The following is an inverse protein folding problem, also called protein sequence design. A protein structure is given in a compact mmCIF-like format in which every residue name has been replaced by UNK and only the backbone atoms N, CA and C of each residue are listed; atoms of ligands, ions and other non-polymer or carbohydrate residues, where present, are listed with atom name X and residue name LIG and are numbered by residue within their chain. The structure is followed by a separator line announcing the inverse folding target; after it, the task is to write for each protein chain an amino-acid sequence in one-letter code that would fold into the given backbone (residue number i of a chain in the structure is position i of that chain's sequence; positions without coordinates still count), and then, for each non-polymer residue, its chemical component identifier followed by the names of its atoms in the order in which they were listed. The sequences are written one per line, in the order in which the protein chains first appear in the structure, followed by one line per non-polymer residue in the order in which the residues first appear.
data_IF_412066464984
#
_entry.id   IF_412066464984
#
_cell.length_a   1.000
_cell.length_b   1.000
_cell.length_c   1.000
_cell.angle_alpha   90.00
_cell.angle_beta   90.00
_cell.angle_gamma   90.00
#
_symmetry.space_group_name_H-M   'P 1'
#
loop_
_entity.id
_entity.type
_entity.pdbx_description
1 polymer ?
#
# COMPACT_ATOMS: atom_id res chain seq x y z
N UNK A 1 -1.48 -7.04 -26.29
CA UNK A 1 -3.10 -8.03 -26.57
C UNK A 1 -2.34 -9.02 -25.49
N UNK A 2 -1.82 -9.90 -25.76
CA UNK A 2 -1.70 -11.13 -25.19
C UNK A 2 -1.12 -11.18 -23.58
N UNK A 3 -0.08 -9.99 -23.41
CA UNK A 3 0.01 -9.71 -21.55
C UNK A 3 -0.98 -8.94 -21.06
N UNK A 4 -1.83 -8.21 -21.66
CA UNK A 4 -3.39 -7.42 -21.53
C UNK A 4 -3.88 -8.60 -20.53
N UNK A 5 -4.27 -9.88 -21.43
CA UNK A 5 -5.05 -10.89 -20.80
C UNK A 5 -4.92 -11.20 -19.51
N UNK A 6 -3.42 -11.75 -19.73
CA UNK A 6 -3.10 -11.98 -18.44
C UNK A 6 -2.98 -11.52 -17.02
N UNK A 7 -2.93 -9.82 -17.10
CA UNK A 7 -3.15 -9.48 -15.97
C UNK A 7 -4.40 -9.16 -15.74
N UNK A 8 -5.31 -9.45 -16.81
CA UNK A 8 -6.87 -9.44 -16.25
C UNK A 8 -7.19 -10.76 -15.35
N UNK A 9 -6.20 -11.78 -15.93
CA UNK A 9 -6.86 -13.34 -15.34
C UNK A 9 -6.56 -13.14 -14.09
N UNK A 10 -4.90 -12.76 -13.62
CA UNK A 10 -4.71 -12.62 -12.75
C UNK A 10 -5.54 -11.80 -11.55
N UNK A 11 -5.93 -10.46 -12.09
CA UNK A 11 -6.35 -9.60 -11.14
C UNK A 11 -8.11 -10.35 -10.82
N UNK A 12 -8.51 -11.27 -11.48
CA UNK A 12 -9.43 -12.02 -11.17
C UNK A 12 -9.23 -12.81 -9.98
N UNK A 13 -7.88 -14.10 -10.54
CA UNK A 13 -8.34 -15.28 -9.88
C UNK A 13 -7.38 -14.41 -8.16
N UNK A 14 -7.60 -13.29 -8.28
CA UNK A 14 -7.13 -13.05 -6.75
C UNK A 14 -8.25 -12.32 -6.19
N UNK A 15 -9.03 -11.44 -6.90
CA UNK A 15 -9.99 -11.33 -6.14
C UNK A 15 -11.02 -12.35 -5.48
N UNK A 16 -10.59 -13.75 -6.37
CA UNK A 16 -11.90 -15.00 -6.11
C UNK A 16 -11.26 -16.05 -5.15
N UNK A 17 -9.94 -14.97 -4.65
CA UNK A 17 -9.45 -16.09 -3.71
C UNK A 17 -10.01 -15.91 -2.42
N UNK A 18 -9.97 -17.05 -1.31
CA UNK A 18 -10.76 -17.02 -0.40
C UNK A 18 -10.27 -16.11 0.58
N UNK A 19 -10.94 -15.12 1.51
CA UNK A 19 -10.34 -14.15 2.30
C UNK A 19 -9.53 -12.77 1.85
N UNK A 20 -9.73 -13.21 0.37
CA UNK A 20 -8.97 -11.47 -0.38
C UNK A 20 -10.54 -10.54 0.13
N UNK A 21 -10.05 -9.36 0.86
CA UNK A 21 -10.48 -8.17 1.16
C UNK A 21 -10.47 -7.14 -0.16
N UNK A 22 -9.09 -7.18 -0.80
CA UNK A 22 -9.18 -6.10 -1.55
C UNK A 22 -7.95 -6.81 -2.70
N UNK A 23 -8.13 -5.77 -3.64
CA UNK A 23 -6.64 -6.18 -4.59
C UNK A 23 -5.41 -5.09 -4.70
N UNK A 24 -4.31 -5.52 -4.43
CA UNK A 24 -3.15 -4.52 -5.15
C UNK A 24 -2.65 -4.82 -6.54
N UNK A 25 -2.11 -3.71 -7.12
CA UNK A 25 -2.08 -3.31 -8.10
C UNK A 25 -0.69 -2.66 -8.12
N UNK A 26 0.58 -3.14 -8.45
CA UNK A 26 1.49 -2.21 -8.29
C UNK A 26 1.95 -1.76 -9.81
N UNK A 27 2.66 -0.68 -10.09
CA UNK A 27 2.70 -0.17 -11.35
C UNK A 27 4.18 0.29 -11.91
N UNK A 28 4.77 -1.01 -11.28
CA UNK A 28 6.51 -1.00 -11.82
C UNK A 28 6.80 -0.63 -13.10
N UNK A 29 5.71 -1.35 -14.08
CA UNK A 29 6.29 -0.90 -15.14
C UNK A 29 6.72 0.34 -15.48
N UNK A 30 5.90 1.61 -15.19
CA UNK A 30 5.96 2.65 -15.17
C UNK A 30 7.83 3.49 -14.77
N UNK A 31 8.35 2.63 -13.98
CA UNK A 31 9.82 2.81 -13.35
C UNK A 31 11.15 3.15 -14.80
N UNK A 32 11.24 4.90 -14.76
CA UNK A 32 11.89 5.10 -15.73
C UNK A 32 13.81 4.41 -15.79
N UNK A 33 13.38 3.64 -14.94
CA UNK A 33 14.73 2.64 -14.58
C UNK A 33 14.46 1.63 -15.26
N UNK A 34 13.32 0.98 -15.04
CA UNK A 34 12.99 -0.01 -15.92
C UNK A 34 12.30 -0.57 -17.29
N UNK A 35 11.21 -0.86 -17.50
CA UNK A 35 10.62 -0.47 -19.12
C UNK A 35 10.13 0.31 -19.30
N UNK A 36 9.72 1.74 -18.07
CA UNK A 36 8.62 2.94 -18.78
C UNK A 36 8.06 3.37 -19.28
N UNK A 37 6.81 2.35 -19.18
CA UNK A 37 5.92 2.34 -19.84
C UNK A 37 5.23 3.77 -19.88
N UNK A 38 4.52 4.64 -20.85
CA UNK A 38 3.64 5.50 -20.98
C UNK A 38 2.62 5.62 -19.69
N UNK A 39 2.41 6.81 -19.33
CA UNK A 39 1.47 6.62 -18.43
C UNK A 39 -0.13 6.45 -18.80
N UNK A 40 -0.36 6.75 -20.03
CA UNK A 40 -1.69 6.22 -20.74
C UNK A 40 -2.03 4.81 -20.72
N UNK A 41 -0.66 4.14 -21.26
CA UNK A 41 -0.95 2.54 -20.81
C UNK A 41 -0.91 2.09 -19.41
N UNK A 42 -0.07 3.09 -18.90
CA UNK A 42 -0.87 2.26 -17.15
C UNK A 42 -1.69 3.05 -16.76
N UNK A 43 -2.40 4.11 -16.87
CA UNK A 43 -3.77 4.41 -16.97
C UNK A 43 -4.73 3.20 -17.58
N UNK A 44 -4.99 3.10 -19.10
CA UNK A 44 -5.67 1.85 -19.38
C UNK A 44 -5.26 0.43 -18.63
N UNK A 45 -4.24 -0.30 -18.44
CA UNK A 45 -4.26 -1.25 -17.71
C UNK A 45 -5.30 -0.91 -16.07
N UNK A 46 -5.16 0.38 -15.41
CA UNK A 46 -5.68 0.41 -14.36
C UNK A 46 -7.52 0.49 -14.11
N UNK A 47 -7.47 0.95 -15.56
CA UNK A 47 -8.89 0.89 -15.71
C UNK A 47 -9.61 -0.11 -16.10
N UNK A 48 -8.63 -1.19 -16.97
CA UNK A 48 -8.93 -2.39 -17.26
C UNK A 48 -9.51 -3.13 -15.98
N UNK A 49 -8.24 -3.28 -15.20
CA UNK A 49 -8.33 -3.82 -13.97
C UNK A 49 -9.80 -3.66 -12.89
N UNK A 50 -9.55 -2.48 -12.82
CA UNK A 50 -10.82 -1.72 -12.08
C UNK A 50 -12.30 -2.09 -12.62
N UNK A 51 -12.62 -2.08 -14.15
CA UNK A 51 -13.74 -2.65 -14.24
C UNK A 51 -14.18 -4.60 -14.30
N UNK A 52 -13.08 -5.10 -13.76
CA UNK A 52 -12.53 -6.43 -14.31
C UNK A 52 -12.95 -7.48 -12.78
N UNK A 53 -12.34 -6.19 -11.36
CA UNK A 53 -12.87 -7.08 -9.97
C UNK A 53 -13.85 -5.97 -9.78
N UNK A 54 -14.65 -6.33 -8.85
CA UNK A 54 -15.72 -5.64 -7.48
C UNK A 54 -15.04 -5.48 -6.53
N UNK A 55 -14.07 -5.77 -5.58
CA UNK A 55 -13.12 -5.59 -5.04
C UNK A 55 -13.00 -4.17 -4.33
N UNK A 56 -12.08 -4.01 -3.23
CA UNK A 56 -11.64 -2.42 -3.33
C UNK A 56 -10.50 -2.43 -3.75
N UNK A 57 -9.91 -1.45 -4.64
CA UNK A 57 -8.70 -1.30 -5.21
C UNK A 57 -7.92 -0.99 -4.46
N UNK A 58 -6.52 -1.42 -4.59
CA UNK A 58 -5.15 -0.77 -4.02
C UNK A 58 -4.14 -0.31 -4.93
N UNK A 59 -4.15 0.82 -5.76
CA UNK A 59 -2.87 1.00 -6.76
C UNK A 59 -1.73 1.74 -6.02
N UNK A 60 -0.73 1.15 -6.37
CA UNK A 60 0.96 1.78 -6.00
C UNK A 60 1.61 2.67 -7.31
N UNK A 61 2.29 3.43 -7.43
CA UNK A 61 3.11 3.73 -8.02
C UNK A 61 4.20 2.97 -8.51
N UNK A 62 4.91 3.73 -9.49
CA UNK A 62 5.96 3.02 -9.52
C UNK A 62 7.30 3.33 -9.14
N UNK A 63 7.36 3.38 -7.84
CA UNK A 63 8.12 4.00 -6.74
C UNK A 63 9.45 4.79 -7.27
N UNK A 64 9.23 5.35 -8.30
CA UNK A 64 9.96 6.82 -8.91
C UNK A 64 8.69 8.32 -8.68
N UNK A 65 9.42 8.70 -7.92
CA UNK A 65 9.11 10.20 -6.33
C UNK A 65 7.85 11.00 -7.93
N UNK A 66 9.26 11.24 -9.16
CA UNK A 66 8.86 12.66 -9.90
C UNK A 66 7.61 12.02 -10.83
N UNK A 67 7.82 10.81 -11.18
CA UNK A 67 6.61 10.25 -12.02
C UNK A 67 5.34 9.90 -11.81
N UNK A 68 5.23 9.34 -10.14
CA UNK A 68 4.43 8.97 -9.35
C UNK A 68 3.55 10.04 -8.80
N UNK A 69 4.69 11.82 -8.86
CA UNK A 69 3.60 12.77 -9.06
C UNK A 69 2.52 13.26 -10.16
N UNK A 70 2.78 12.78 -11.08
CA UNK A 70 2.40 12.90 -12.41
C UNK A 70 1.28 11.96 -12.57
N UNK A 71 1.61 10.41 -12.30
CA UNK A 71 1.21 9.32 -12.65
C UNK A 71 -0.13 9.52 -11.80
N UNK A 72 -0.11 9.31 -10.18
CA UNK A 72 -1.14 8.84 -9.77
C UNK A 72 -2.16 9.97 -9.41
N UNK A 73 -1.70 11.19 -9.54
CA UNK A 73 -2.87 12.08 -9.86
C UNK A 73 -4.10 11.62 -11.22
N UNK A 74 -3.68 10.79 -12.16
CA UNK A 74 -4.33 10.67 -12.80
C UNK A 74 -5.06 9.76 -13.14
N UNK A 75 -4.13 8.66 -12.09
CA UNK A 75 -4.91 7.34 -11.63
C UNK A 75 -5.93 7.53 -10.86
N UNK A 76 -6.06 8.58 -9.76
CA UNK A 76 -7.02 8.92 -9.31
C UNK A 76 -8.24 9.39 -9.66
N UNK A 77 -8.01 9.96 -11.02
CA UNK A 77 -9.15 10.50 -11.57
C UNK A 77 -9.80 9.74 -12.65
N UNK A 78 -8.58 8.40 -13.16
CA UNK A 78 -9.35 7.35 -13.94
C UNK A 78 -10.10 6.44 -12.93
N UNK A 79 -10.10 6.37 -11.77
CA UNK A 79 -10.80 5.50 -10.53
C UNK A 79 -12.08 6.26 -10.02
N UNK A 80 -12.31 7.41 -10.49
CA UNK A 80 -13.26 8.42 -10.25
C UNK A 80 -14.28 7.47 -9.42
N UNK A 81 -14.81 7.92 -8.01
CA UNK A 81 -16.45 7.36 -8.05
C UNK A 81 -16.07 5.76 -7.38
N UNK A 82 -14.69 5.15 -7.45
CA UNK A 82 -14.67 3.93 -6.37
C UNK A 82 -14.26 3.65 -5.42
N UNK A 83 -13.83 4.71 -4.53
CA UNK A 83 -12.85 4.38 -3.08
C UNK A 83 -12.02 4.07 -3.38
N UNK A 84 -10.90 4.26 -4.54
CA UNK A 84 -9.80 2.92 -4.13
C UNK A 84 -8.74 3.85 -3.53
N UNK A 85 -7.50 2.96 -2.83
CA UNK A 85 -6.81 3.20 -2.29
C UNK A 85 -5.17 3.72 -2.86
N UNK A 86 -4.96 5.09 -2.90
CA UNK A 86 -3.85 5.69 -3.91
C UNK A 86 -2.58 5.47 -2.85
N UNK A 87 -1.74 4.70 -3.19
CA UNK A 87 -0.18 4.27 -2.64
C UNK A 87 0.79 5.02 -3.54
N UNK A 88 1.72 5.42 -3.07
CA UNK A 88 2.56 5.86 -1.93
C UNK A 88 2.39 7.38 -2.13
N UNK A 89 1.87 8.05 -1.27
CA UNK A 89 2.26 9.84 -1.12
C UNK A 89 3.56 9.88 0.17
N UNK A 90 4.57 10.39 -0.98
CA UNK A 90 6.15 10.56 0.18
C UNK A 90 6.02 12.09 0.82
N UNK A 91 7.09 12.62 1.33
CA UNK A 91 7.54 14.04 1.42
C UNK A 91 7.39 14.88 0.64
N UNK A 92 8.28 14.31 -0.54
CA UNK A 92 8.29 15.09 -2.00
C UNK A 92 6.95 15.50 -2.39
N UNK A 93 5.89 14.05 -2.47
CA UNK A 93 4.77 14.17 -3.65
C UNK A 93 3.55 14.40 -2.74
N UNK A 94 3.48 14.93 -1.79
CA UNK A 94 1.96 14.87 -0.80
C UNK A 94 1.29 15.60 -1.33
N UNK A 95 1.88 16.50 -1.73
CA UNK A 95 1.19 18.06 -2.43
C UNK A 95 0.81 17.49 -3.44
N UNK A 96 0.65 16.96 -4.63
CA UNK A 96 0.07 16.68 -5.47
C UNK A 96 -0.92 15.36 -5.53
N UNK A 97 -0.21 14.43 -5.25
CA UNK A 97 -1.27 13.61 -4.56
C UNK A 97 -2.50 13.35 -3.57
N UNK A 98 -1.87 14.09 -2.17
CA UNK A 98 -3.69 14.43 -1.69
C UNK A 98 -4.02 15.33 -2.12
N UNK A 99 -4.12 16.34 -2.73
CA UNK A 99 -4.58 17.80 -3.63
C UNK A 99 -5.47 16.76 -4.35
N UNK A 100 -5.21 15.98 -5.34
CA UNK A 100 -5.77 15.25 -6.87
C UNK A 100 -6.75 14.06 -5.89
N UNK A 101 -5.85 13.32 -5.53
CA UNK A 101 -6.56 11.70 -4.91
C UNK A 101 -7.36 12.50 -3.43
N UNK A 102 -6.72 13.04 -2.73
CA UNK A 102 -7.98 13.18 -1.32
C UNK A 102 -8.87 14.54 -1.62
N UNK A 103 -8.59 15.22 -2.22
CA UNK A 103 -9.64 16.30 -2.29
C UNK A 103 -10.42 15.87 -3.58
N UNK A 104 -9.79 16.41 -5.28
CA UNK A 104 -10.34 16.95 -6.08
C UNK A 104 -11.34 15.23 -6.19
N UNK A 105 -10.85 14.10 -6.44
CA UNK A 105 -11.55 12.57 -6.90
C UNK A 105 -12.12 11.74 -4.95
N UNK A 106 -11.66 12.46 -4.02
CA UNK A 106 -12.17 12.02 -2.88
C UNK A 106 -11.56 10.48 -2.55
N UNK A 107 -10.53 10.05 -3.12
CA UNK A 107 -9.94 8.77 -2.90
C UNK A 107 -9.57 8.73 -1.52
N UNK A 108 -8.83 7.64 -1.22
CA UNK A 108 -8.41 7.43 -0.16
C UNK A 108 -6.51 7.62 -0.09
N UNK A 109 -5.68 8.31 0.32
CA UNK A 109 -4.54 8.52 0.09
C UNK A 109 -3.79 7.36 1.37
N UNK A 110 -2.94 6.83 0.67
CA UNK A 110 -2.00 5.92 1.51
C UNK A 110 -0.64 6.89 1.73
N UNK A 111 -0.11 7.32 2.76
CA UNK A 111 0.81 8.17 2.87
C UNK A 111 2.27 6.73 3.52
N UNK A 112 3.37 6.92 2.83
CA UNK A 112 4.56 5.88 2.98
C UNK A 112 5.78 6.83 3.96
N UNK A 113 5.82 6.08 5.29
CA UNK A 113 7.02 6.41 5.52
C UNK A 113 8.49 5.86 6.32
N UNK A 114 8.64 4.76 5.58
CA UNK A 114 9.75 3.67 5.35
C UNK A 114 10.17 3.65 6.54
N UNK A 115 9.56 2.93 7.34
CA UNK A 115 9.58 2.66 9.04
C UNK A 115 10.00 3.54 9.74
N UNK A 116 9.32 4.67 9.56
CA UNK A 116 9.93 6.14 10.57
C UNK A 116 8.38 6.59 11.02
N UNK A 117 8.86 6.24 12.51
CA UNK A 117 7.45 6.98 12.94
C UNK A 117 7.15 8.76 13.05
N UNK A 118 8.56 9.25 13.26
CA UNK A 118 7.94 10.94 12.77
C UNK A 118 7.99 11.36 11.46
N UNK A 119 7.94 10.51 10.48
CA UNK A 119 7.74 10.86 9.05
C UNK A 119 6.23 9.96 9.26
N UNK A 120 5.32 8.89 9.65
CA UNK A 120 4.45 8.74 9.36
C UNK A 120 3.63 9.74 9.85
N UNK A 121 3.83 10.67 11.60
CA UNK A 121 3.15 11.68 11.89
C UNK A 121 3.39 12.58 11.35
N UNK A 122 4.44 13.21 9.95
CA UNK A 122 4.36 14.57 9.79
C UNK A 122 3.53 14.64 8.48
N UNK A 123 3.80 13.27 7.81
CA UNK A 123 2.83 12.81 6.56
C UNK A 123 1.60 13.04 7.22
N UNK A 124 0.66 12.45 7.76
CA UNK A 124 -1.00 12.58 8.21
C UNK A 124 -0.52 14.02 8.58
N UNK A 125 -0.15 14.61 9.46
CA UNK A 125 -0.48 16.22 9.71
C UNK A 125 -0.45 16.74 8.29
N UNK A 126 0.39 17.40 7.68
CA UNK A 126 0.78 17.78 6.25
C UNK A 126 -0.60 17.43 5.57
N UNK A 127 -0.83 16.21 5.33
CA UNK A 127 -1.85 15.89 4.57
C UNK A 127 -3.24 16.11 4.69
N UNK A 128 -3.36 16.23 6.04
CA UNK A 128 -4.90 16.51 6.94
C UNK A 128 -4.54 18.32 6.88
N UNK A 129 -3.77 18.89 6.74
CA UNK A 129 -3.30 20.53 6.62
C UNK A 129 -3.81 21.22 4.92
N UNK A 130 -3.54 19.77 4.07
CA UNK A 130 -4.04 20.06 2.70
C UNK A 130 -5.65 19.84 2.80
N UNK A 131 -6.16 19.81 3.98
CA UNK A 131 -7.53 19.76 3.94
C UNK A 131 -8.34 18.50 3.49
N UNK A 132 -7.65 16.99 3.62
CA UNK A 132 -7.84 15.75 3.59
C UNK A 132 -8.16 15.04 4.79
N UNK A 133 -9.73 14.47 4.59
CA UNK A 133 -10.01 13.78 5.72
C UNK A 133 -9.24 12.95 7.01
N UNK A 134 -9.06 13.12 7.06
CA UNK A 134 -8.31 12.09 8.62
C UNK A 134 -8.66 10.41 8.09
N UNK A 135 -9.95 10.31 8.20
CA UNK A 135 -10.39 8.99 7.89
C UNK A 135 -10.07 8.48 6.67
N UNK A 136 -9.96 9.21 5.89
CA UNK A 136 -9.10 8.96 4.46
C UNK A 136 -7.74 8.80 4.24
N UNK A 137 -7.11 8.90 5.13
CA UNK A 137 -5.52 8.29 5.64
C UNK A 137 -5.44 7.40 5.77
N UNK A 138 -4.40 6.69 4.97
CA UNK A 138 -4.08 5.56 5.91
C UNK A 138 -2.31 5.48 5.44
N UNK A 139 -1.86 5.38 6.75
CA UNK A 139 -0.16 5.06 6.99
C UNK A 139 0.44 3.65 6.40
N UNK A 140 1.25 3.72 5.42
CA UNK A 140 1.82 2.87 5.18
C UNK A 140 3.14 2.77 5.54
N UNK A 141 3.58 1.76 6.45
CA UNK A 141 4.97 1.86 7.14
C UNK A 141 6.07 1.66 6.17
N UNK A 142 5.46 1.04 5.11
CA UNK A 142 6.78 0.33 4.09
C UNK A 142 7.40 -1.20 4.35
N UNK A 143 8.51 -1.37 3.78
CA UNK A 143 8.91 -2.07 4.49
C UNK A 143 10.57 -1.90 5.05
N UNK A 144 11.54 -2.34 5.84
CA UNK A 144 12.72 -2.35 6.14
C UNK A 144 13.12 -2.93 5.20
N UNK A 145 14.60 -2.00 4.71
CA UNK A 145 15.33 -2.96 4.00
C UNK A 145 16.22 -4.00 4.12
N UNK A 146 16.34 -4.66 3.17
CA UNK A 146 16.83 -6.01 3.32
C UNK A 146 18.06 -6.23 3.80
N UNK A 147 17.75 -7.07 4.86
CA UNK A 147 19.18 -7.47 6.07
C UNK A 147 18.31 -6.76 7.47
N UNK A 148 17.51 -5.51 7.81
CA UNK A 148 16.97 -5.38 8.54
C UNK A 148 15.85 -6.67 8.67
N UNK A 149 15.56 -6.98 10.42
CA UNK A 149 14.28 -7.72 10.52
C UNK A 149 13.37 -6.63 10.61
N UNK A 150 11.60 -7.96 10.27
CA UNK A 150 10.63 -7.38 10.13
C UNK A 150 10.07 -7.02 11.43
N UNK A 151 10.92 -6.78 12.63
CA UNK A 151 10.48 -6.61 14.13
C UNK A 151 10.74 -5.15 14.26
N UNK A 152 11.52 -4.57 13.43
CA UNK A 152 11.43 -3.25 13.21
C UNK A 152 9.86 -2.64 12.29
N UNK A 153 9.31 -3.18 11.77
CA UNK A 153 7.97 -2.70 11.13
C UNK A 153 7.18 -3.22 12.05
N UNK A 154 7.45 -4.12 12.79
CA UNK A 154 6.36 -4.61 14.16
C UNK A 154 6.10 -3.42 15.03
N UNK A 155 7.38 -3.53 15.60
CA UNK A 155 8.00 -1.94 16.58
C UNK A 155 7.31 -0.87 16.16
N UNK A 156 7.44 -0.64 15.17
CA UNK A 156 6.67 1.05 14.41
C UNK A 156 5.18 1.13 14.89
N UNK A 157 4.52 -0.14 14.16
CA UNK A 157 3.38 -0.20 14.66
C UNK A 157 2.97 -0.15 15.58
N UNK A 158 3.47 -0.59 16.19
CA UNK A 158 3.16 -0.78 17.67
C UNK A 158 3.19 0.91 18.41
N UNK A 159 4.47 1.46 17.90
CA UNK A 159 4.39 2.68 18.45
C UNK A 159 3.36 3.62 17.92
N UNK A 160 2.87 3.63 16.22
CA UNK A 160 1.77 3.99 15.99
C UNK A 160 0.57 4.10 16.39
N UNK A 161 0.38 2.80 16.91
CA UNK A 161 -0.79 2.20 18.05
C UNK A 161 -1.09 2.97 19.35
N UNK A 162 0.47 2.99 19.96
CA UNK A 162 0.45 3.39 21.55
C UNK A 162 0.40 5.15 21.21
N UNK A 163 0.87 5.88 19.96
CA UNK A 163 0.52 7.33 19.98
C UNK A 163 -0.86 7.60 19.68
N UNK A 164 -1.19 6.65 19.07
CA UNK A 164 -3.06 7.06 18.73
C UNK A 164 -3.50 6.55 19.91
N UNK A 165 -3.28 5.50 20.83
CA UNK A 165 -3.93 5.15 21.91
C UNK A 165 -3.87 6.66 23.38
N UNK A 166 -2.56 6.97 23.46
CA UNK A 166 -2.13 7.84 24.48
C UNK A 166 -2.75 9.37 23.37
N UNK A 167 -2.99 10.08 24.69
CA UNK A 167 -4.11 11.61 24.07
C UNK A 167 -3.19 12.30 23.98
N UNK A 168 -2.62 12.04 23.34
CA UNK A 168 -1.27 13.30 22.47
C UNK A 168 -1.37 13.18 20.65
N UNK A 169 -2.14 12.13 19.95
CA UNK A 169 -1.81 12.48 18.77
C UNK A 169 -2.91 11.55 17.65
N UNK A 170 -4.09 12.38 17.27
CA UNK A 170 -5.40 12.10 17.19
C UNK A 170 -5.16 11.27 15.76
N UNK A 171 -4.21 12.21 14.90
CA UNK A 171 -3.98 12.04 13.59
C UNK A 171 -3.17 10.49 13.32
N UNK A 172 -2.94 9.42 14.52
CA UNK A 172 -2.05 8.58 14.16
C UNK A 172 -3.06 7.44 14.20
N UNK A 173 -4.75 7.74 14.49
CA UNK A 173 -6.17 7.20 14.82
C UNK A 173 -5.98 6.61 12.88
N UNK A 174 -5.09 7.02 12.14
CA UNK A 174 -5.74 6.20 10.78
C UNK A 174 -5.38 4.68 11.01
N UNK A 175 -5.55 4.14 9.76
CA UNK A 175 -5.58 2.78 9.56
C UNK A 175 -4.42 2.25 8.97
N UNK A 176 -4.23 1.35 9.74
CA UNK A 176 -2.20 0.96 9.33
C UNK A 176 -2.53 -0.45 7.98
N UNK A 177 -1.87 0.62 7.11
CA UNK A 177 -1.57 -0.66 6.27
C UNK A 177 0.15 -0.91 6.07
N UNK A 178 0.55 -2.11 5.64
CA UNK A 178 1.76 -2.88 5.36
C UNK A 178 1.65 -3.71 4.26
N UNK A 179 2.29 -3.08 3.10
CA UNK A 179 2.52 -3.68 1.96
C UNK A 179 3.70 -4.19 1.90
N UNK A 180 4.12 -5.82 1.53
CA UNK A 180 5.39 -6.16 1.77
C UNK A 180 5.77 -6.74 0.21
N UNK A 181 6.98 -5.71 -0.01
CA UNK A 181 7.32 -6.26 -1.34
C UNK A 181 7.80 -7.38 -1.35
N UNK A 182 7.68 -8.48 -2.34
CA UNK A 182 8.28 -9.88 -2.57
C UNK A 182 9.53 -9.70 -3.36
N UNK A 183 10.53 -9.87 -2.78
CA UNK A 183 11.89 -10.13 -2.60
C UNK A 183 11.89 -11.25 -2.28
N UNK A 184 12.99 -12.45 -3.56
CA UNK A 184 12.72 -13.66 -3.17
C UNK A 184 13.80 -14.21 -2.07
N UNK A 185 14.17 -13.57 -1.31
CA UNK A 185 15.29 -13.65 -0.03
C UNK A 185 14.00 -13.10 0.91
N UNK A 186 13.04 -13.59 1.45
CA UNK A 186 12.21 -12.83 2.46
C UNK A 186 11.11 -13.37 2.83
N UNK A 187 10.91 -14.49 1.99
CA UNK A 187 9.96 -15.55 2.10
C UNK A 187 10.56 -16.22 3.26
N UNK A 188 11.88 -17.05 2.91
CA UNK A 188 12.59 -17.86 3.92
C UNK A 188 12.49 -17.42 5.64
N UNK A 189 12.83 -15.99 5.85
CA UNK A 189 13.01 -15.56 7.09
C UNK A 189 11.31 -15.49 7.53
N UNK A 190 10.58 -15.23 6.57
CA UNK A 190 8.98 -15.13 7.18
C UNK A 190 8.83 -16.49 7.48
N UNK A 191 9.15 -17.33 7.11
CA UNK A 191 8.36 -19.06 7.56
C UNK A 191 9.07 -19.17 8.82
N UNK A 192 10.54 -19.00 9.17
CA UNK A 192 11.34 -19.13 10.31
C UNK A 192 10.68 -18.09 11.69
N UNK A 193 10.53 -17.31 11.53
CA UNK A 193 9.72 -16.22 12.10
C UNK A 193 8.41 -16.87 12.52
N UNK A 194 7.71 -17.79 11.29
CA UNK A 194 6.42 -18.76 11.64
C UNK A 194 6.81 -19.70 12.88
N UNK A 195 7.80 -20.04 12.84
CA UNK A 195 8.05 -21.24 13.53
C UNK A 195 8.46 -20.67 14.95
N UNK A 196 9.31 -19.62 15.36
CA UNK A 196 10.03 -19.25 16.21
C UNK A 196 8.33 -18.44 17.23
N UNK A 197 7.64 -17.71 16.60
CA UNK A 197 6.67 -17.19 17.29
C UNK A 197 5.82 -18.34 17.74
N UNK A 198 5.50 -20.18 17.44
CA UNK A 198 4.96 -20.48 18.13
C UNK A 198 5.20 -20.77 19.29
N UNK A 199 6.02 -20.58 20.29
CA UNK A 199 6.87 -20.42 21.60
C UNK A 199 7.08 -19.62 22.71
N UNK A 200 6.13 -18.54 22.06
CA UNK A 200 6.10 -17.18 22.89
C UNK A 200 4.58 -16.41 23.08
N UNK A 201 4.42 -16.62 24.76
CA UNK A 201 2.87 -16.08 25.22
C UNK A 201 2.58 -14.78 25.18
N UNK A 202 2.39 -14.26 23.70
CA UNK A 202 2.04 -12.86 23.73
C UNK A 202 0.55 -12.83 22.66
N UNK A 203 -0.65 -14.10 23.10
CA UNK A 203 -1.45 -14.15 21.84
C UNK A 203 -2.32 -13.29 21.46
N UNK A 204 -2.48 -11.92 22.02
CA UNK A 204 -3.68 -10.69 21.64
C UNK A 204 -2.84 -10.17 20.15
N UNK A 205 -1.52 -9.33 20.69
CA UNK A 205 -0.91 -8.63 19.40
C UNK A 205 -0.37 -9.59 18.27
N UNK A 206 0.34 -10.89 18.87
CA UNK A 206 0.64 -11.92 17.55
C UNK A 206 -0.81 -12.40 16.46
N UNK A 207 -2.18 -12.62 17.20
CA UNK A 207 -3.23 -13.04 16.55
C UNK A 207 -3.67 -11.95 15.78
N UNK A 208 -3.77 -10.57 15.74
CA UNK A 208 -4.27 -9.82 15.06
C UNK A 208 -3.10 -9.22 13.88
N UNK A 209 -1.96 -9.38 13.71
CA UNK A 209 -0.77 -9.41 13.35
C UNK A 209 -0.89 -10.43 12.31
N UNK A 210 -1.14 -11.77 12.45
CA UNK A 210 -1.62 -12.67 12.37
C UNK A 210 -2.56 -12.90 10.92
N UNK A 211 -3.63 -12.40 11.60
CA UNK A 211 -5.07 -11.57 10.16
C UNK A 211 -4.50 -11.16 9.27
N UNK A 212 -4.01 -9.79 9.53
CA UNK A 212 -2.98 -9.14 8.96
C UNK A 212 -2.27 -9.72 7.78
N UNK A 213 -1.78 -11.07 8.20
CA UNK A 213 -0.44 -11.61 7.63
C UNK A 213 -1.30 -12.29 6.64
N UNK A 214 -2.14 -13.15 6.84
CA UNK A 214 -2.77 -14.21 5.86
C UNK A 214 -3.56 -13.10 4.88
N UNK A 215 -4.50 -11.93 5.18
CA UNK A 215 -4.60 -10.79 3.62
C UNK A 215 -3.54 -10.21 3.05
N UNK A 216 -2.29 -10.21 3.71
CA UNK A 216 -0.91 -9.69 2.90
C UNK A 216 -0.59 -10.56 1.93
N UNK A 217 -0.55 -12.13 2.47
CA UNK A 217 0.31 -13.52 1.40
C UNK A 217 -1.05 -13.60 0.08
N UNK A 218 -2.13 -12.95 0.12
CA UNK A 218 -3.05 -13.20 -0.55
C UNK A 218 -2.89 -11.88 -1.71
N UNK A 219 -2.92 -11.13 -1.22
CA UNK A 219 -2.42 -9.83 -1.84
C UNK A 219 -0.62 -9.39 -3.04
N UNK A 220 0.10 -10.39 -2.28
CA UNK A 220 1.47 -10.84 -2.60
C UNK A 220 1.64 -12.04 -3.99
N UNK A 221 0.77 -12.91 -3.98
CA UNK A 221 0.42 -13.27 -4.68
C UNK A 221 0.24 -13.03 -6.74
N UNK A 222 -0.63 -11.73 -6.01
CA UNK A 222 -0.88 -10.49 -7.55
C UNK A 222 0.60 -9.78 -7.93
N UNK A 223 1.31 -9.45 -6.93
CA UNK A 223 2.45 -8.56 -7.49
C UNK A 223 3.56 -9.62 -8.27
N UNK A 224 3.38 -10.81 -7.65
CA UNK A 224 4.64 -11.51 -8.23
C UNK A 224 4.82 -11.54 -9.73
N UNK A 225 4.17 -11.12 -10.87
CA UNK A 225 3.92 -11.63 -12.17
C UNK A 225 4.05 -10.41 -12.94
N UNK A 226 3.79 -9.33 -12.18
CA UNK A 226 4.06 -7.67 -12.87
C UNK A 226 5.35 -7.35 -13.64
N UNK A 227 6.53 -7.83 -13.22
CA UNK A 227 7.96 -7.41 -13.74
C UNK A 227 8.07 -8.50 -15.40
#
# INVERSE_FOLDING_TARGET
MKALLQWLDIAKKAAAMEGADFVALILEGGDPNGVNKSIDELIAVVKEVADAVDCPLVVEGCKNVEKDAELLPKVAEALQGRNALILSEKEENYKAIGAAAGLAYNQIVGAESAVDINLAKQLNVVTTQLGVDAKKIVMNIGSAAVGYGYEYVVSTMDRIKGAALGRMITCCRCLLLHLYPLRHGMLKRQWLLKQTCRHGDHRTSVESTWKLRQQQLILQLVLMQLS
#
